data_IF_307886507238
#
_entry.id   IF_307886507238
#
_cell.length_a   1.000
_cell.length_b   1.000
_cell.length_c   1.000
_cell.angle_alpha   90.00
_cell.angle_beta   90.00
_cell.angle_gamma   90.00
#
_symmetry.space_group_name_H-M   'P 1'
#
loop_
_entity.id
_entity.type
_entity.pdbx_description
1 polymer ?
#
# COMPACT_ATOMS: atom_id res chain seq x y z
N UNK A 1 2.00 5.88 18.48
CA UNK A 1 1.18 5.55 18.35
C UNK A 1 0.43 4.58 17.02
N UNK A 2 -0.75 3.88 17.90
CA UNK A 2 -1.45 3.48 16.66
C UNK A 2 -1.97 4.24 15.41
N UNK A 3 -2.24 3.84 14.57
CA UNK A 3 -2.87 4.35 13.38
C UNK A 3 -4.07 5.09 13.45
N UNK A 4 -4.10 6.43 14.04
CA UNK A 4 -5.70 6.92 13.74
C UNK A 4 -6.61 6.11 12.39
N UNK A 5 -7.85 5.75 13.04
CA UNK A 5 -8.62 5.78 11.72
C UNK A 5 -9.02 7.00 11.35
N UNK A 6 -9.10 7.20 10.12
CA UNK A 6 -9.65 8.41 9.49
C UNK A 6 -10.90 9.32 10.24
N UNK A 7 -10.57 10.79 10.90
CA UNK A 7 -11.52 11.14 11.67
C UNK A 7 -12.47 11.50 10.63
N UNK A 8 -13.80 11.25 11.01
CA UNK A 8 -15.03 12.36 10.85
C UNK A 8 -14.25 13.71 10.12
N UNK A 9 -14.05 13.79 8.75
CA UNK A 9 -13.82 14.99 7.90
C UNK A 9 -14.80 16.41 8.57
N UNK A 10 -14.04 17.14 8.95
CA UNK A 10 -15.34 18.16 9.66
C UNK A 10 -16.02 18.72 7.84
N UNK A 11 -16.80 19.44 7.91
CA UNK A 11 -17.74 19.39 7.08
C UNK A 11 -17.53 21.10 6.25
N UNK A 12 -16.17 21.30 5.93
CA UNK A 12 -15.84 21.97 4.59
C UNK A 12 -15.28 21.71 2.97
N UNK A 13 -15.99 19.87 2.96
CA UNK A 13 -15.46 18.87 1.76
C UNK A 13 -16.66 18.71 0.74
N UNK A 14 -17.38 19.88 1.07
CA UNK A 14 -18.86 19.38 0.48
C UNK A 14 -18.92 19.37 -1.24
N UNK A 15 -17.61 19.54 -1.40
CA UNK A 15 -17.22 19.66 -3.24
C UNK A 15 -16.08 18.34 -3.34
N UNK A 16 -15.73 17.71 -2.25
CA UNK A 16 -14.67 16.88 -3.08
C UNK A 16 -15.66 15.02 -3.59
N UNK A 17 -15.18 15.33 -4.51
CA UNK A 17 -15.66 13.97 -5.44
C UNK A 17 -14.73 12.74 -4.86
N UNK A 18 -15.47 11.69 -3.53
CA UNK A 18 -14.98 10.54 -3.52
C UNK A 18 -14.30 9.67 -4.62
N UNK A 19 -13.05 9.06 -3.98
CA UNK A 19 -12.22 8.51 -5.47
C UNK A 19 -13.40 6.90 -5.73
N UNK A 20 -14.20 6.87 -5.04
CA UNK A 20 -15.16 5.70 -5.89
C UNK A 20 -15.89 5.97 -6.68
N UNK A 21 -16.16 7.41 -6.83
CA UNK A 21 -16.40 8.55 -8.27
C UNK A 21 -16.54 8.40 -9.14
N UNK A 22 -15.05 8.81 -9.03
CA UNK A 22 -14.02 9.04 -10.32
C UNK A 22 -13.10 8.14 -10.99
N UNK A 23 -13.12 6.43 -9.76
CA UNK A 23 -12.26 5.78 -10.48
C UNK A 23 -13.67 4.31 -11.00
N UNK A 24 -12.95 3.63 -12.24
CA UNK A 24 -13.46 2.40 -12.44
C UNK A 24 -13.62 1.18 -11.78
N UNK A 25 -14.70 1.27 -10.53
CA UNK A 25 -14.86 0.17 -9.81
C UNK A 25 -14.19 -1.59 -10.76
N UNK A 26 -14.36 -0.94 -11.56
CA UNK A 26 -13.89 -2.68 -12.42
C UNK A 26 -12.40 -3.18 -12.53
N UNK A 27 -11.97 -1.97 -12.20
CA UNK A 27 -10.36 -1.84 -12.15
C UNK A 27 -10.22 -2.90 -11.34
N UNK A 28 -8.55 -3.43 -12.55
CA UNK A 28 -7.79 -4.92 -11.63
C UNK A 28 -7.53 -4.62 -9.64
N UNK A 29 -6.97 -2.85 -10.02
CA UNK A 29 -6.34 -2.50 -8.73
C UNK A 29 -7.74 -2.18 -7.72
N UNK A 30 -8.73 -2.14 -8.05
CA UNK A 30 -10.19 -1.77 -7.03
C UNK A 30 -10.46 -2.91 -6.50
N UNK A 31 -10.53 -4.29 -7.50
CA UNK A 31 -10.97 -5.63 -7.22
C UNK A 31 -9.65 -6.03 -6.25
N UNK A 32 -8.81 -5.89 -6.31
CA UNK A 32 -7.69 -6.61 -5.79
C UNK A 32 -7.38 -6.07 -4.27
N UNK A 33 -8.08 -4.68 -3.89
CA UNK A 33 -8.16 -3.59 -3.03
C UNK A 33 -9.46 -4.27 -1.97
N UNK A 34 -10.60 -4.61 -2.74
CA UNK A 34 -11.67 -5.55 -1.74
C UNK A 34 -11.00 -6.68 -1.18
N UNK A 35 -10.26 -7.62 -2.46
CA UNK A 35 -10.29 -8.91 -1.99
C UNK A 35 -8.96 -9.13 -0.74
N UNK A 36 -7.54 -7.98 -0.37
CA UNK A 36 -7.22 -7.97 0.34
C UNK A 36 -7.81 -7.91 1.57
N UNK A 37 -7.49 -8.22 2.88
CA UNK A 37 -8.14 -8.40 4.40
C UNK A 37 -7.06 -6.91 5.19
N UNK A 38 -7.21 -6.29 4.90
CA UNK A 38 -6.95 -4.48 5.16
C UNK A 38 -6.61 -4.65 6.60
N UNK A 39 -7.82 -5.16 7.41
CA UNK A 39 -8.26 -5.51 8.77
C UNK A 39 -7.21 -6.19 9.36
N UNK A 40 -7.15 -7.67 9.04
CA UNK A 40 -5.74 -8.48 9.24
C UNK A 40 -4.39 -7.97 9.48
N UNK A 41 -4.08 -7.02 7.84
CA UNK A 41 -2.55 -6.41 7.70
C UNK A 41 -2.60 -5.78 8.94
N UNK A 42 -3.14 -4.65 9.30
CA UNK A 42 -3.75 -3.38 10.17
C UNK A 42 -2.99 -4.49 11.73
N UNK A 43 -3.76 -5.18 11.94
CA UNK A 43 -3.79 -5.98 13.00
C UNK A 43 -2.55 -6.55 13.00
N UNK A 44 -1.66 -7.13 12.58
CA UNK A 44 -0.30 -7.31 12.51
C UNK A 44 0.59 -6.68 12.16
N UNK A 45 0.58 -5.66 12.14
CA UNK A 45 0.78 -4.29 11.95
C UNK A 45 1.38 -3.53 13.58
N UNK A 46 -0.24 -3.68 14.24
CA UNK A 46 -0.08 -2.59 15.93
C UNK A 46 0.68 -3.19 16.41
N UNK A 47 1.44 -4.50 16.70
CA UNK A 47 2.72 -4.56 17.90
C UNK A 47 3.66 -3.34 17.61
N UNK A 48 3.94 -3.10 16.45
CA UNK A 48 5.23 -2.59 16.11
C UNK A 48 5.07 -1.26 16.21
N UNK A 49 4.31 -0.54 16.59
CA UNK A 49 3.59 1.19 16.95
C UNK A 49 3.24 0.85 18.06
N UNK A 50 3.64 1.98 18.87
CA UNK A 50 3.44 2.62 20.41
C UNK A 50 2.17 2.83 20.59
N UNK A 51 1.40 2.83 21.87
CA UNK A 51 0.51 3.59 22.08
C UNK A 51 0.57 5.04 22.33
N UNK A 52 1.66 5.76 22.72
CA UNK A 52 1.49 6.84 22.70
C UNK A 52 2.73 7.69 21.69
N UNK A 53 2.49 9.55 21.39
CA UNK A 53 3.61 9.80 20.49
C UNK A 53 2.76 10.25 19.28
N UNK A 54 3.40 10.52 18.16
CA UNK A 54 2.58 10.87 16.52
C UNK A 54 1.76 9.63 16.23
N UNK A 55 0.83 10.05 15.99
CA UNK A 55 0.43 8.89 14.95
C UNK A 55 1.06 8.44 13.77
N UNK A 56 0.88 6.76 13.91
CA UNK A 56 1.60 6.34 12.87
C UNK A 56 1.00 6.42 11.59
N UNK A 57 1.96 6.10 10.46
CA UNK A 57 1.02 6.05 9.26
C UNK A 57 0.66 5.07 9.05
N UNK A 58 -0.68 5.12 8.48
CA UNK A 58 -1.62 3.85 7.84
C UNK A 58 -1.11 2.74 7.26
N UNK A 59 -1.32 1.66 8.21
CA UNK A 59 -0.62 0.20 7.80
C UNK A 59 -0.91 0.09 6.20
N UNK A 60 -2.28 -0.03 6.16
CA UNK A 60 -2.99 0.09 4.38
C UNK A 60 -1.55 0.79 3.58
N UNK A 61 -1.55 2.43 3.76
CA UNK A 61 -1.04 3.32 2.84
C UNK A 61 0.85 2.71 2.50
N UNK A 62 1.34 2.20 3.64
CA UNK A 62 2.56 1.65 3.68
C UNK A 62 2.91 0.41 2.68
N UNK A 63 1.82 -0.73 3.25
CA UNK A 63 1.22 -2.02 2.67
C UNK A 63 1.31 -1.75 1.00
N UNK A 64 0.54 -0.92 0.85
CA UNK A 64 -0.07 -0.50 -0.29
C UNK A 64 1.47 -0.23 -1.08
N UNK A 65 1.71 0.84 -0.57
CA UNK A 65 2.58 1.66 -1.42
C UNK A 65 3.76 0.55 -2.11
N UNK A 66 4.04 -0.25 -0.96
CA UNK A 66 5.18 -1.77 -1.19
C UNK A 66 4.28 -2.36 -2.07
N UNK A 67 3.32 -3.09 -1.99
CA UNK A 67 3.03 -4.24 -3.16
C UNK A 67 2.63 -3.21 -4.36
N UNK A 68 2.33 -1.86 -4.88
CA UNK A 68 2.33 -1.22 -5.85
C UNK A 68 4.04 -1.43 -6.64
N UNK A 69 4.91 -0.94 -5.62
CA UNK A 69 6.63 -1.23 -6.11
C UNK A 69 6.40 -2.37 -6.23
N UNK A 70 6.40 -3.81 -5.87
CA UNK A 70 6.33 -4.95 -6.02
C UNK A 70 5.87 -5.75 -7.25
N UNK A 71 4.58 -4.84 -7.00
CA UNK A 71 3.74 -5.72 -9.24
C UNK A 71 3.98 -4.60 -10.16
N UNK A 72 4.64 -3.27 -10.08
CA UNK A 72 4.89 -2.54 -10.86
C UNK A 72 6.37 -2.27 -10.95
N UNK A 73 7.48 -2.77 -10.42
CA UNK A 73 8.64 -3.06 -10.29
C UNK A 73 9.49 -1.41 -10.05
N UNK A 74 8.92 -0.91 -9.46
CA UNK A 74 8.84 1.10 -9.08
C UNK A 74 10.11 1.05 -8.20
N UNK A 75 10.58 2.02 -8.16
CA UNK A 75 11.28 2.42 -6.83
C UNK A 75 10.79 3.25 -5.71
N UNK A 76 11.25 3.53 -4.85
CA UNK A 76 10.76 4.21 -3.57
C UNK A 76 10.16 6.19 -3.92
N UNK A 77 11.41 6.57 -5.23
CA UNK A 77 10.50 8.08 -5.51
C UNK A 77 9.70 7.80 -6.67
N UNK A 78 9.67 6.84 -7.72
CA UNK A 78 8.60 6.22 -8.82
C UNK A 78 7.12 6.16 -8.18
N UNK A 79 7.22 4.99 -7.36
CA UNK A 79 6.24 5.34 -6.91
C UNK A 79 5.17 6.12 -5.82
N UNK A 80 6.26 6.87 -5.65
CA UNK A 80 5.55 8.23 -4.56
C UNK A 80 5.15 9.36 -6.15
N UNK A 81 5.49 9.58 -6.96
CA UNK A 81 5.45 9.68 -8.15
C UNK A 81 4.17 10.01 -8.92
N UNK A 82 4.02 8.66 -8.95
CA UNK A 82 3.26 7.88 -9.48
C UNK A 82 1.57 8.01 -8.42
N UNK A 83 1.90 7.91 -7.45
CA UNK A 83 0.89 8.12 -6.75
C UNK A 83 -0.14 9.50 -6.41
N UNK A 84 1.20 10.56 -6.38
CA UNK A 84 0.22 11.63 -6.39
C UNK A 84 -0.74 11.93 -8.02
N UNK A 85 -0.29 10.86 -9.06
CA UNK A 85 -0.68 11.54 -10.13
C UNK A 85 -2.15 10.50 -10.30
N UNK A 86 -2.62 9.08 -9.82
CA UNK A 86 -2.62 7.96 -9.85
C UNK A 86 -3.93 7.97 -8.92
N UNK A 87 -5.27 8.01 -9.47
CA UNK A 87 -6.48 8.01 -8.24
C UNK A 87 -6.49 6.50 -7.40
N UNK A 88 -6.13 5.22 -8.93
CA UNK A 88 -6.05 3.62 -8.15
C UNK A 88 -4.86 3.71 -7.54
N UNK A 89 -4.28 4.03 -7.24
CA UNK A 89 -3.11 4.01 -6.48
C UNK A 89 -3.21 4.55 -4.79
N UNK A 90 -3.94 5.98 -4.92
CA UNK A 90 -4.69 6.56 -3.86
C UNK A 90 -5.48 5.50 -3.17
N UNK A 91 -6.62 5.41 -3.81
CA UNK A 91 -7.73 4.49 -3.45
C UNK A 91 -7.15 3.02 -2.76
N UNK A 92 -5.88 2.30 -3.46
CA UNK A 92 -5.62 1.18 -3.24
C UNK A 92 -4.86 1.40 -1.54
N UNK A 93 -3.74 2.28 -2.00
CA UNK A 93 -3.36 2.76 -0.57
C UNK A 93 -4.10 3.19 0.94
N UNK A 94 -5.58 3.18 0.59
CA UNK A 94 -6.80 3.48 1.13
C UNK A 94 -7.04 5.24 1.48
N UNK A 95 -6.81 5.82 0.24
CA UNK A 95 -7.78 7.61 0.30
C UNK A 95 -8.88 7.77 -0.06
N UNK A 96 -9.71 8.08 0.66
CA UNK A 96 -11.31 8.19 0.22
C UNK A 96 -11.09 9.31 -0.86
N UNK A 97 -10.36 10.11 -0.62
CA UNK A 97 -10.90 11.37 -1.89
C UNK A 97 -9.30 11.99 -2.52
N UNK A 98 -9.05 12.66 -3.73
CA UNK A 98 -7.91 12.80 -4.32
C UNK A 98 -7.04 13.67 -3.79
N UNK A 99 -5.89 13.03 -3.51
CA UNK A 99 -4.74 14.19 -2.47
C UNK A 99 -3.86 14.32 -4.09
N UNK A 100 -3.40 15.46 -3.42
CA UNK A 100 -2.45 16.30 -4.77
C UNK A 100 -1.40 16.42 -4.46
N UNK A 101 -0.99 15.98 -3.30
CA UNK A 101 0.60 15.99 -2.44
C UNK A 101 0.60 14.56 -1.81
N UNK A 102 1.96 13.91 -1.56
CA UNK A 102 2.10 12.91 -1.08
C UNK A 102 2.18 13.07 0.70
N UNK A 103 1.43 11.95 1.35
CA UNK A 103 0.65 12.56 2.38
C UNK A 103 1.65 11.98 3.66
N UNK A 104 3.05 11.62 2.78
CA UNK A 104 4.33 11.38 3.93
C UNK A 104 5.61 11.81 3.53
N UNK A 105 6.68 11.93 4.36
CA UNK A 105 8.14 12.31 3.54
C UNK A 105 8.45 11.07 3.34
N UNK A 106 9.11 10.96 1.87
CA UNK A 106 9.89 9.90 1.45
C UNK A 106 10.56 8.55 1.83
N UNK A 107 11.49 9.43 2.64
CA UNK A 107 12.19 8.50 3.73
C UNK A 107 11.59 7.47 4.65
N UNK A 108 10.44 8.00 4.47
CA UNK A 108 9.46 7.31 5.98
C UNK A 108 9.02 6.24 5.06
N UNK A 109 9.01 5.58 4.09
CA UNK A 109 8.71 4.20 3.60
C UNK A 109 10.20 3.05 3.90
N UNK A 110 11.31 3.81 3.89
CA UNK A 110 12.25 2.96 4.12
C UNK A 110 12.06 2.56 5.81
N UNK A 111 12.08 3.89 6.76
CA UNK A 111 12.22 3.99 8.08
C UNK A 111 10.51 3.04 8.61
N UNK A 112 9.84 3.08 7.93
CA UNK A 112 8.67 1.85 8.49
C UNK A 112 8.89 0.80 8.41
N UNK A 113 9.34 0.40 7.03
CA UNK A 113 10.34 -1.11 6.52
C UNK A 113 11.01 -1.37 7.68
N UNK A 114 11.94 -0.79 8.52
CA UNK A 114 13.14 -1.36 9.24
C UNK A 114 11.92 -1.75 10.52
N UNK A 115 11.16 -0.51 10.98
CA UNK A 115 10.55 -0.58 12.16
C UNK A 115 9.90 -1.93 12.27
N UNK A 116 8.99 -2.67 11.15
CA UNK A 116 7.98 -3.34 11.01
C UNK A 116 8.64 -4.95 11.03
N UNK A 117 10.12 -4.90 10.45
CA UNK A 117 10.78 -5.39 10.60
C UNK A 117 10.90 -6.63 8.81
N UNK A 118 12.05 -6.77 8.42
CA UNK A 118 11.95 -6.85 6.75
C UNK A 118 11.85 -7.97 6.91
N UNK A 119 12.07 -8.97 7.53
CA UNK A 119 11.70 -10.61 7.40
C UNK A 119 10.01 -10.85 7.94
N UNK A 120 9.20 -10.20 8.47
CA UNK A 120 7.77 -10.10 8.91
C UNK A 120 7.47 -9.23 7.49
N UNK A 121 7.95 -8.30 7.09
CA UNK A 121 7.26 -7.39 5.66
C UNK A 121 7.29 -8.39 4.56
N UNK A 122 8.22 -8.87 4.33
CA UNK A 122 8.79 -9.96 3.56
C UNK A 122 7.43 -10.63 3.36
N UNK A 123 7.46 -11.44 4.45
CA UNK A 123 6.49 -12.32 4.73
C UNK A 123 4.85 -12.33 4.34
N UNK A 124 4.17 -10.97 4.75
CA UNK A 124 3.18 -10.45 4.89
C UNK A 124 3.01 -9.51 3.17
N UNK A 125 4.12 -9.67 2.70
CA UNK A 125 3.84 -9.19 1.18
C UNK A 125 3.40 -10.11 0.53
N UNK A 126 4.34 -11.26 0.68
CA UNK A 126 4.49 -12.64 0.00
C UNK A 126 2.50 -13.07 -0.10
N UNK A 127 2.33 -13.20 1.42
CA UNK A 127 0.71 -13.76 1.72
C UNK A 127 0.23 -12.64 0.60
N UNK A 128 0.16 -11.32 0.91
CA UNK A 128 -0.77 -10.40 -0.01
C UNK A 128 -0.72 -10.54 -1.43
N UNK A 129 0.57 -10.91 -1.98
CA UNK A 129 0.82 -10.96 -3.30
C UNK A 129 0.54 -12.67 -3.77
N UNK A 130 0.34 -13.78 -2.88
CA UNK A 130 -0.07 -14.83 -2.99
C UNK A 130 -1.79 -14.70 -3.47
N UNK A 131 -2.36 -14.48 -2.24
CA UNK A 131 -4.01 -13.93 -2.70
C UNK A 131 -4.13 -13.30 -3.74
N UNK A 132 -3.59 -12.46 -3.98
CA UNK A 132 -3.51 -11.72 -5.11
C UNK A 132 -3.21 -12.42 -6.32
N UNK A 133 -2.50 -13.81 -6.53
CA UNK A 133 -2.10 -14.67 -7.94
C UNK A 133 -2.97 -15.94 -7.68
N UNK A 134 -3.43 -16.40 -6.80
CA UNK A 134 -3.93 -17.94 -6.45
C UNK A 134 -5.59 -17.77 -6.97
N UNK A 135 -6.02 -16.59 -7.28
CA UNK A 135 -7.42 -16.34 -7.41
C UNK A 135 -8.05 -15.96 -9.03
N UNK A 136 -6.97 -15.88 -10.17
CA UNK A 136 -7.37 -15.66 -11.12
C UNK A 136 -7.61 -14.28 -11.40
N UNK A 137 -7.56 -13.34 -10.64
CA UNK A 137 -7.85 -12.16 -10.30
C UNK A 137 -7.41 -11.39 -11.63
N UNK A 138 -5.50 -11.49 -11.98
CA UNK A 138 -4.94 -11.00 -12.82
C UNK A 138 -4.96 -11.44 -13.65
N UNK A 139 -5.09 -11.05 -15.18
CA UNK A 139 -4.72 -11.78 -16.19
C UNK A 139 -3.05 -11.84 -16.54
N UNK A 140 -2.67 -13.07 -16.29
CA UNK A 140 -1.00 -13.42 -16.80
C UNK A 140 -0.64 -12.49 -17.92
N UNK A 141 -1.04 -12.02 -18.76
CA UNK A 141 -0.45 -11.06 -19.46
C UNK A 141 -0.34 -9.84 -19.51
N UNK A 142 -1.15 -9.40 -17.97
CA UNK A 142 -0.88 -7.48 -17.75
C UNK A 142 0.20 -7.43 -16.66
N UNK A 143 1.06 -8.93 -16.77
CA UNK A 143 1.63 -9.22 -15.87
C UNK A 143 3.61 -9.50 -15.71
N UNK A 144 3.57 -9.23 -17.63
CA UNK A 144 5.19 -9.62 -18.19
C UNK A 144 6.78 -9.12 -17.36
N UNK A 145 5.91 -8.61 -16.05
CA UNK A 145 7.36 -8.13 -15.60
C UNK A 145 7.26 -8.79 -13.51
N UNK A 146 6.72 -9.73 -13.05
CA UNK A 146 6.83 -10.69 -12.28
C UNK A 146 7.93 -11.27 -12.00
N UNK A 147 8.93 -11.32 -12.31
CA UNK A 147 10.56 -11.79 -12.62
C UNK A 147 11.65 -11.28 -12.13
N UNK A 148 11.35 -11.86 -10.48
CA UNK A 148 12.47 -11.69 -9.77
C UNK A 148 12.49 -10.46 -8.87
N UNK A 149 12.97 -10.61 -7.66
CA UNK A 149 13.62 -10.11 -6.86
C UNK A 149 13.87 -9.87 -5.28
N UNK A 150 14.07 -10.78 -4.06
CA UNK A 150 14.76 -10.41 -3.21
C UNK A 150 15.44 -11.99 -3.06
N UNK A 151 16.42 -12.50 -3.94
CA UNK A 151 17.63 -12.19 -3.12
C UNK A 151 18.72 -12.17 -4.28
N UNK A 152 19.39 -11.71 -4.77
CA UNK A 152 20.83 -11.83 -5.00
C UNK A 152 21.19 -13.26 -4.39
N UNK A 153 21.86 -14.39 -4.60
CA UNK A 153 22.29 -15.01 -3.95
C UNK A 153 23.34 -14.45 -2.50
N UNK A 154 23.62 -14.79 -1.89
CA UNK A 154 24.43 -14.87 -0.60
C UNK A 154 25.30 -15.98 -1.01
N UNK A 155 26.53 -15.40 -1.98
CA UNK A 155 27.75 -16.23 -1.78
C UNK A 155 28.05 -15.88 -0.42
N UNK A 156 28.40 -16.94 0.32
CA UNK A 156 29.12 -16.79 1.43
C UNK A 156 30.52 -17.11 1.05
N UNK A 157 31.49 -16.82 1.56
CA UNK A 157 32.45 -17.39 1.33
C UNK A 157 33.35 -18.75 2.29
#
# INVERSE_FOLDING_TARGET
>A
MKPRHPKEVKNDDLFCSRLTSIINTSHELVKLTDRIDWAHIDSQCQPFFSVEGRPAIPSRLMVGLHLLKSMYALSDEAVCERWIENPYYQYFCGEEFFQHRFPIERSSITHWRKRVGESFFEKLLQESLRIAFDEKALKKNQLQRIVVVTFPPRIKP
#
